data_IF_481484189906
#
_entry.id   IF_481484189906
#
_cell.length_a   1.000
_cell.length_b   1.000
_cell.length_c   1.000
_cell.angle_alpha   90.00
_cell.angle_beta   90.00
_cell.angle_gamma   90.00
#
_symmetry.space_group_name_H-M   'P 1'
#
loop_
_entity.id
_entity.type
_entity.pdbx_description
1 polymer ?
#
# COMPACT_ATOMS: atom_id res chain seq x y z
N UNK A 1 9.01 15.65 20.83
CA UNK A 1 8.60 14.27 20.77
C UNK A 1 8.51 14.02 22.04
N UNK A 2 7.32 13.65 22.55
CA UNK A 2 7.09 12.78 24.05
C UNK A 2 8.14 11.30 23.99
N UNK A 3 8.21 11.12 25.28
CA UNK A 3 9.11 10.41 25.71
C UNK A 3 8.83 8.74 25.37
N UNK A 4 7.59 8.75 25.52
CA UNK A 4 6.99 7.24 24.66
C UNK A 4 6.80 6.88 23.52
N UNK A 5 7.22 7.61 22.41
CA UNK A 5 8.04 7.70 21.36
C UNK A 5 9.28 7.47 20.99
N UNK A 6 10.20 7.52 21.98
CA UNK A 6 11.20 7.16 21.75
C UNK A 6 11.96 5.57 22.09
N UNK A 7 10.70 5.08 23.45
CA UNK A 7 10.34 4.09 23.68
C UNK A 7 10.11 2.76 23.65
N UNK A 8 9.17 2.89 22.07
CA UNK A 8 9.10 1.87 21.59
C UNK A 8 10.31 1.33 20.73
N UNK A 9 10.11 0.13 20.15
CA UNK A 9 10.95 -0.19 19.90
C UNK A 9 11.39 0.14 18.29
N UNK A 10 12.10 0.94 18.22
CA UNK A 10 12.42 1.42 16.66
C UNK A 10 12.43 -0.08 15.68
N UNK A 11 11.59 -0.27 14.63
CA UNK A 11 11.05 -1.25 14.09
C UNK A 11 10.24 -2.02 14.12
N UNK A 12 9.45 -2.07 14.60
CA UNK A 12 8.30 -2.83 14.40
C UNK A 12 7.18 -2.68 13.60
N UNK A 13 7.73 -2.39 12.41
CA UNK A 13 7.04 -2.00 10.95
C UNK A 13 5.13 -2.44 11.00
N UNK A 14 4.74 -3.25 11.67
CA UNK A 14 2.79 -3.68 11.83
C UNK A 14 2.98 -2.55 12.79
N UNK A 15 3.18 -2.53 13.98
CA UNK A 15 2.88 -0.95 14.51
C UNK A 15 2.93 0.36 13.84
N UNK A 16 3.60 0.40 13.18
CA UNK A 16 3.54 1.75 12.18
C UNK A 16 2.89 1.53 11.02
N UNK A 17 2.17 1.31 10.60
CA UNK A 17 1.21 0.14 9.55
C UNK A 17 -0.23 0.74 9.99
N UNK A 18 -0.64 0.23 11.74
CA UNK A 18 -1.88 0.31 12.27
C UNK A 18 -1.72 1.63 13.02
N UNK A 19 -0.56 2.53 13.41
CA UNK A 19 -0.67 3.76 13.80
C UNK A 19 -1.00 4.72 12.47
N UNK A 20 -0.25 4.79 10.91
CA UNK A 20 -0.68 5.10 10.08
C UNK A 20 -2.34 4.99 9.52
N UNK A 21 -3.13 3.18 9.58
CA UNK A 21 -3.92 3.75 9.38
C UNK A 21 -5.15 4.18 10.08
N UNK A 22 -5.13 4.58 11.49
CA UNK A 22 -5.83 4.48 12.72
C UNK A 22 -6.02 5.95 12.82
N UNK A 23 -4.90 6.69 12.05
CA UNK A 23 -4.39 8.23 12.49
C UNK A 23 -4.76 8.89 11.57
N UNK A 24 -4.13 8.33 10.58
CA UNK A 24 -4.28 8.85 8.91
C UNK A 24 -5.23 8.51 8.14
N UNK A 25 -5.56 7.49 8.15
CA UNK A 25 -6.93 6.37 7.03
C UNK A 25 -6.37 6.33 5.95
N UNK A 26 -5.07 7.05 5.41
CA UNK A 26 -4.50 6.57 3.86
C UNK A 26 -3.87 5.58 3.86
N UNK A 27 -3.29 4.42 4.94
CA UNK A 27 -2.83 3.19 4.89
C UNK A 27 -3.58 2.17 4.85
N UNK A 28 -3.70 1.10 4.54
CA UNK A 28 -4.30 -0.31 4.57
C UNK A 28 -3.75 -0.73 6.25
N UNK A 29 -5.11 -1.64 6.42
CA UNK A 29 -4.15 -2.15 8.00
C UNK A 29 -3.64 -3.20 8.13
N UNK A 30 -2.93 -3.48 8.95
CA UNK A 30 -1.86 -4.73 9.40
C UNK A 30 -2.89 -6.11 8.70
N UNK A 31 -2.46 -7.01 8.24
CA UNK A 31 -3.39 -7.99 8.35
C UNK A 31 -2.87 -9.24 8.91
N UNK A 32 -3.69 -9.44 9.78
CA UNK A 32 -3.67 -10.03 11.58
C UNK A 32 -4.70 -11.07 11.85
N UNK A 33 -5.44 -11.72 11.03
CA UNK A 33 -6.57 -12.13 11.19
C UNK A 33 -6.73 -13.99 11.05
N UNK A 34 -7.07 -14.73 11.54
CA UNK A 34 -7.15 -15.96 12.34
C UNK A 34 -6.69 -16.85 11.78
N UNK A 35 -7.78 -16.60 10.30
CA UNK A 35 -7.73 -17.63 9.09
C UNK A 35 -6.56 -17.12 7.66
N UNK A 36 -5.08 -16.77 8.25
CA UNK A 36 -4.58 -15.67 7.36
C UNK A 36 -3.20 -16.92 7.70
N UNK A 37 -2.64 -17.30 7.12
CA UNK A 37 -0.67 -17.73 7.68
C UNK A 37 -0.09 -16.65 7.11
N UNK A 38 0.58 -15.96 8.29
CA UNK A 38 1.53 -14.70 8.73
C UNK A 38 2.90 -15.09 8.71
N UNK A 39 3.64 -15.37 7.50
CA UNK A 39 5.15 -15.87 6.53
C UNK A 39 5.05 -14.90 5.63
N UNK A 40 6.29 -15.33 5.17
CA UNK A 40 6.53 -14.14 3.92
C UNK A 40 6.06 -14.95 2.57
N UNK A 41 5.98 -16.13 2.36
CA UNK A 41 6.28 -16.96 1.43
C UNK A 41 3.82 -17.25 1.26
N UNK A 42 3.18 -17.42 2.31
CA UNK A 42 2.26 -17.04 2.23
C UNK A 42 1.07 -15.64 1.87
N UNK A 43 1.93 -14.72 2.23
CA UNK A 43 1.77 -13.71 1.91
C UNK A 43 2.21 -13.21 0.69
N UNK A 44 3.44 -13.63 -0.01
CA UNK A 44 3.63 -13.60 -1.84
C UNK A 44 2.59 -14.10 -2.39
N UNK A 45 2.18 -15.43 -1.95
CA UNK A 45 0.84 -16.59 -2.84
C UNK A 45 0.03 -15.60 -2.82
N UNK A 46 -1.00 -15.21 -1.98
CA UNK A 46 -1.72 -14.15 -1.79
C UNK A 46 -1.70 -12.76 -2.59
N UNK A 47 -0.39 -12.01 -2.41
CA UNK A 47 -0.28 -11.14 -2.92
C UNK A 47 -0.98 -10.88 -4.40
N UNK A 48 -0.14 -12.52 -5.17
CA UNK A 48 0.06 -12.38 -7.14
C UNK A 48 -1.59 -12.25 -7.17
N UNK A 49 -2.61 -12.57 -6.71
CA UNK A 49 -4.31 -12.63 -7.03
C UNK A 49 -4.34 -11.13 -6.96
N UNK A 50 -4.44 -10.36 -6.13
CA UNK A 50 -4.87 -9.26 -5.65
C UNK A 50 -4.14 -8.37 -6.73
N UNK A 51 -2.53 -8.05 -6.88
CA UNK A 51 -2.05 -7.47 -7.91
C UNK A 51 -2.80 -7.99 -9.45
N UNK A 52 -3.07 -9.45 -9.61
CA UNK A 52 -3.49 -9.61 -11.07
C UNK A 52 -4.91 -8.74 -11.58
N UNK A 53 -5.95 -9.11 -9.96
CA UNK A 53 -7.23 -8.25 -10.44
C UNK A 53 -6.93 -6.53 -10.22
N UNK A 54 -5.81 -6.23 -9.74
CA UNK A 54 -5.78 -5.01 -9.57
C UNK A 54 -5.50 -4.56 -11.30
N UNK A 55 -4.70 -5.17 -11.96
CA UNK A 55 -3.80 -5.01 -13.29
C UNK A 55 -5.55 -5.06 -14.28
N UNK A 56 -5.82 -6.05 -13.97
CA UNK A 56 -7.25 -6.06 -14.90
C UNK A 56 -8.04 -5.03 -14.54
N UNK A 57 -8.51 -4.49 -13.43
CA UNK A 57 -9.24 -3.40 -12.94
C UNK A 57 -8.65 -1.85 -14.13
N UNK A 58 -7.50 -2.04 -13.69
CA UNK A 58 -6.49 -0.94 -14.37
C UNK A 58 -7.14 -1.15 -15.68
N UNK A 59 -6.86 -2.13 -16.72
CA UNK A 59 -7.51 -2.20 -17.90
C UNK A 59 -8.57 -1.64 -18.20
N UNK A 60 -9.28 -2.46 -17.50
CA UNK A 60 -10.83 -2.01 -17.75
C UNK A 60 -11.60 -0.98 -17.54
N UNK A 61 -10.89 0.09 -16.64
CA UNK A 61 -10.84 1.50 -16.70
C UNK A 61 -10.66 2.54 -17.22
N UNK A 62 -9.91 1.91 -18.46
CA UNK A 62 -9.04 2.97 -19.11
C UNK A 62 -10.12 3.88 -20.18
N UNK A 63 -10.94 3.16 -21.05
CA UNK A 63 -12.11 4.05 -21.60
C UNK A 63 -12.42 5.18 -20.72
N UNK A 64 -12.90 4.66 -19.74
CA UNK A 64 -13.76 5.78 -18.82
C UNK A 64 -12.63 6.87 -18.01
N UNK A 65 -11.41 6.58 -17.78
CA UNK A 65 -10.51 7.68 -17.52
C UNK A 65 -10.01 8.28 -18.48
N UNK A 66 -9.93 8.11 -19.49
CA UNK A 66 -10.20 8.99 -20.90
C UNK A 66 -11.25 9.88 -21.28
N UNK A 67 -12.81 9.71 -20.69
CA UNK A 67 -13.71 10.71 -20.89
C UNK A 67 -13.61 12.06 -19.64
N UNK A 68 -14.06 13.20 -20.46
CA UNK A 68 -14.18 14.19 -20.42
C UNK A 68 -14.98 14.18 -18.50
N UNK A 69 -14.86 15.11 -17.69
CA UNK A 69 -15.88 14.97 -16.49
C UNK A 69 -17.39 15.11 -16.96
N UNK A 70 -17.35 16.29 -17.49
CA UNK A 70 -18.52 16.75 -17.84
C UNK A 70 -18.97 15.64 -19.02
N UNK A 71 -19.06 14.41 -19.36
CA UNK A 71 -19.59 13.58 -20.38
C UNK A 71 -19.37 12.59 -19.72
N UNK A 72 -18.86 12.30 -18.63
CA UNK A 72 -19.49 11.22 -17.89
C UNK A 72 -20.87 10.72 -17.58
N UNK A 73 -21.19 9.43 -18.07
CA UNK A 73 -22.22 9.24 -17.40
C UNK A 73 -22.30 8.39 -16.14
N UNK A 74 -23.63 8.22 -15.79
CA UNK A 74 -23.84 7.32 -14.16
C UNK A 74 -22.97 5.60 -14.23
N UNK A 75 -23.46 5.56 -15.29
CA UNK A 75 -22.50 4.03 -15.68
C UNK A 75 -21.07 3.83 -15.46
N UNK A 76 -20.47 5.10 -16.00
CA UNK A 76 -19.05 4.95 -16.14
C UNK A 76 -18.30 5.57 -15.00
N UNK A 77 -19.02 5.15 -14.24
CA UNK A 77 -18.17 5.17 -12.49
C UNK A 77 -18.65 3.78 -12.53
N UNK A 78 -18.74 2.83 -12.76
CA UNK A 78 -18.44 1.44 -11.99
C UNK A 78 -17.16 0.46 -12.19
N UNK A 79 -16.76 1.07 -13.38
CA UNK A 79 -15.15 0.48 -13.29
C UNK A 79 -14.73 1.35 -12.81
N UNK A 80 -14.39 2.76 -12.40
CA UNK A 80 -13.08 3.21 -11.69
C UNK A 80 -13.43 2.71 -10.46
N UNK A 81 -14.81 2.72 -9.95
CA UNK A 81 -15.14 2.47 -8.40
C UNK A 81 -14.60 0.82 -8.28
N UNK A 82 -14.61 -0.35 -9.00
CA UNK A 82 -13.91 -1.36 -8.83
C UNK A 82 -12.48 -1.29 -8.96
N UNK A 83 -11.94 -0.11 -10.06
CA UNK A 83 -10.59 -0.05 -10.21
C UNK A 83 -9.91 0.54 -8.69
N UNK A 84 -10.93 1.38 -7.59
CA UNK A 84 -10.55 1.64 -6.75
C UNK A 84 -10.15 0.74 -5.65
N UNK A 85 -10.97 0.07 -5.42
CA UNK A 85 -11.59 -1.44 -4.75
C UNK A 85 -10.20 -2.24 -5.22
N UNK A 86 -10.00 -2.85 -6.22
CA UNK A 86 -9.16 -4.02 -6.55
C UNK A 86 -7.87 -3.04 -6.38
N UNK A 87 -7.09 -2.33 -6.54
CA UNK A 87 -6.27 -1.22 -6.11
C UNK A 87 -6.10 -1.18 -4.70
N UNK A 88 -7.05 -0.80 -3.57
CA UNK A 88 -6.60 -0.90 -2.07
C UNK A 88 -6.34 -2.46 -1.69
N UNK A 89 -7.19 -3.67 -2.03
CA UNK A 89 -6.69 -4.83 -1.85
C UNK A 89 -5.37 -5.13 -2.08
N UNK A 90 -4.56 -5.00 -3.33
CA UNK A 90 -3.45 -5.01 -3.76
C UNK A 90 -2.89 -4.00 -2.93
N UNK A 91 -2.66 -2.89 -2.36
CA UNK A 91 -2.11 -2.38 -1.55
C UNK A 91 -2.06 -2.75 -0.07
N UNK A 92 -3.02 -3.85 -0.06
CA UNK A 92 -3.27 -4.18 1.72
C UNK A 92 -2.39 -5.46 2.07
N UNK A 93 -2.22 -6.14 0.33
CA UNK A 93 -1.41 -7.37 0.60
C UNK A 93 0.16 -7.06 0.04
N UNK A 94 0.60 -6.17 -0.65
CA UNK A 94 1.81 -5.66 -0.92
C UNK A 94 2.17 -4.82 0.14
N UNK A 95 1.53 -4.22 0.94
CA UNK A 95 2.03 -3.29 2.24
C UNK A 95 2.61 -4.77 3.08
N UNK A 96 2.01 -5.25 3.58
CA UNK A 96 2.11 -6.09 4.35
C UNK A 96 2.87 -7.54 4.11
N UNK A 97 2.99 -7.58 2.83
CA UNK A 97 3.76 -8.79 1.97
C UNK A 97 5.49 -8.01 2.52
N UNK A 98 5.91 -6.76 2.07
CA UNK A 98 7.33 -5.97 2.38
C UNK A 98 7.09 -6.04 3.87
N UNK A 99 6.22 -5.94 4.65
CA UNK A 99 6.20 -5.95 5.74
C UNK A 99 6.41 -7.66 6.79
N UNK A 100 5.80 -8.35 6.00
CA UNK A 100 6.34 -9.85 6.97
C UNK A 100 7.70 -10.15 6.27
N UNK A 101 8.04 -9.90 4.83
CA UNK A 101 9.48 -10.21 4.39
C UNK A 101 10.55 -9.49 5.34
N UNK A 102 10.26 -7.91 5.36
CA UNK A 102 10.75 -7.00 6.28
C UNK A 102 11.65 -8.09 8.36
N UNK A 103 10.63 -8.28 8.53
CA UNK A 103 10.53 -9.22 9.55
C UNK A 103 11.04 -10.48 9.61
N UNK A 104 11.20 -11.05 8.40
CA UNK A 104 11.71 -12.56 8.18
C UNK A 104 12.70 -12.73 8.39
N UNK A 105 13.45 -11.22 7.69
CA UNK A 105 15.03 -11.42 7.47
C UNK A 105 15.50 -10.18 7.92
N UNK A 106 15.07 -9.63 9.06
CA UNK A 106 15.29 -8.76 10.13
C UNK A 106 16.05 -7.29 9.16
N UNK A 107 15.05 -7.01 8.62
CA UNK A 107 15.34 -5.76 7.78
C UNK A 107 14.02 -4.28 8.47
N UNK A 108 15.21 -3.29 8.25
CA UNK A 108 14.25 -2.00 8.29
C UNK A 108 13.21 -1.54 7.50
N UNK A 109 12.39 -1.62 7.32
CA UNK A 109 10.99 -1.61 6.41
C UNK A 109 11.36 -0.07 6.38
N UNK A 110 11.48 1.08 7.62
CA UNK A 110 11.38 1.93 7.20
C UNK A 110 12.86 2.40 6.36
N UNK A 111 13.97 1.85 6.76
CA UNK A 111 15.28 2.13 5.94
C UNK A 111 14.96 2.02 4.71
N UNK A 112 14.51 0.49 4.01
CA UNK A 112 14.37 0.49 2.99
C UNK A 112 13.20 1.80 2.12
N UNK A 113 12.40 2.09 3.20
CA UNK A 113 11.54 3.00 2.34
C UNK A 113 12.18 4.43 2.07
N UNK A 114 13.13 5.26 3.00
CA UNK A 114 14.21 6.04 3.26
C UNK A 114 15.08 5.40 1.81
N UNK A 115 15.60 4.61 1.22
CA UNK A 115 16.04 4.13 0.59
C UNK A 115 15.39 4.79 -1.41
N UNK A 116 14.12 4.27 -1.15
CA UNK A 116 13.48 4.14 -2.20
C UNK A 116 12.82 5.82 -2.38
N UNK A 117 12.84 6.41 -1.52
CA UNK A 117 12.82 8.06 -1.26
C UNK A 117 13.88 8.69 -1.74
N UNK A 118 14.72 8.27 -1.28
CA UNK A 118 16.04 8.99 -2.32
C UNK A 118 15.87 8.78 -4.22
N UNK A 119 16.04 7.44 -4.06
CA UNK A 119 15.80 7.20 -5.87
C UNK A 119 14.15 7.99 -6.41
N UNK A 120 13.20 7.75 -5.49
CA UNK A 120 12.40 8.52 -6.41
C UNK A 120 12.18 9.88 -6.60
N UNK A 121 13.22 10.96 -5.72
CA UNK A 121 13.50 12.14 -5.59
C UNK A 121 14.53 12.12 -6.96
N UNK A 122 15.42 11.82 -6.99
CA UNK A 122 16.39 11.82 -8.22
C UNK A 122 16.19 11.01 -9.55
N UNK A 123 14.89 10.29 -9.48
CA UNK A 123 14.40 10.03 -10.95
C UNK A 123 12.81 11.17 -11.14
N UNK A 124 12.43 12.24 -10.36
CA UNK A 124 11.35 12.59 -10.22
C UNK A 124 10.10 12.87 -10.23
N UNK A 125 10.33 11.45 -10.27
CA UNK A 125 8.83 10.83 -9.37
C UNK A 125 7.99 11.22 -8.06
N UNK A 126 8.97 11.52 -7.71
CA UNK A 126 8.39 12.96 -6.46
C UNK A 126 9.33 13.93 -5.99
N UNK A 127 8.49 14.74 -5.84
CA UNK A 127 9.34 16.51 -5.75
C UNK A 127 9.83 16.55 -3.93
N UNK A 128 11.00 16.76 -4.04
CA UNK A 128 11.14 17.33 -2.86
C UNK A 128 10.36 18.01 -1.83
N UNK A 129 9.76 18.57 -1.15
CA UNK A 129 9.10 19.94 -0.43
C UNK A 129 10.16 20.09 0.31
N UNK A 130 9.91 21.23 0.43
CA UNK A 130 10.83 22.17 1.10
C UNK A 130 9.74 22.23 2.73
N UNK A 131 10.07 21.82 3.69
CA UNK A 131 9.23 22.02 4.99
C UNK A 131 10.00 23.14 4.74
#
# INVERSE_FOLDING_TARGET
>A
MPAFLAALPNQNQFFAIELAHRFVGVTTPVIDGDRIMKEPLAMAVKTMPELSQALAAIQDSLDELTIPKEDLKPNDFDDPKKLVAECFDAVLYLLNLIAYVCRGFDLSMQDQLKQRMKKWFKDGVVKHRKE
#
